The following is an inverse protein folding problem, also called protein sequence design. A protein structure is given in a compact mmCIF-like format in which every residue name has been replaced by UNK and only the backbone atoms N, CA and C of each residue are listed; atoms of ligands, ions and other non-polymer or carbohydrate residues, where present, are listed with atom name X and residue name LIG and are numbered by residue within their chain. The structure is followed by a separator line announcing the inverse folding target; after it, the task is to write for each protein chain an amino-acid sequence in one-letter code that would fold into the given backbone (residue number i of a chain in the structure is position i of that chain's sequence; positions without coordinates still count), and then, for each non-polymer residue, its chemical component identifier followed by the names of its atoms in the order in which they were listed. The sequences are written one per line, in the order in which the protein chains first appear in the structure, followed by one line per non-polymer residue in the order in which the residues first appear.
data_IF_516851879277
#
_entry.id   IF_516851879277
#
_cell.length_a   1.000
_cell.length_b   1.000
_cell.length_c   1.000
_cell.angle_alpha   90.00
_cell.angle_beta   90.00
_cell.angle_gamma   90.00
#
_symmetry.space_group_name_H-M   'P 1'
#
loop_
_entity.id
_entity.type
_entity.pdbx_description
1 polymer ?
#
# COMPACT_ATOMS: atom_id res chain seq x y z
N UNK A 1 7.41 -21.09 -16.44
CA UNK A 1 7.48 -20.47 -14.96
C UNK A 1 7.78 -19.64 -14.58
N UNK A 2 6.44 -18.83 -14.10
CA UNK A 2 6.23 -17.63 -14.05
C UNK A 2 7.60 -16.97 -13.65
N UNK A 3 8.27 -16.21 -14.22
CA UNK A 3 9.42 -15.62 -13.26
C UNK A 3 8.69 -14.32 -12.32
N UNK A 4 8.89 -14.97 -11.28
CA UNK A 4 8.46 -13.67 -9.96
C UNK A 4 8.80 -12.58 -9.74
N UNK A 5 8.22 -11.73 -10.08
CA UNK A 5 8.67 -10.23 -10.51
C UNK A 5 8.28 -9.81 -9.15
N UNK A 6 9.28 -8.90 -9.08
CA UNK A 6 8.91 -8.11 -7.20
C UNK A 6 8.84 -6.72 -7.44
N UNK A 7 8.18 -6.73 -6.43
CA UNK A 7 7.91 -4.85 -6.52
C UNK A 7 8.79 -3.52 -6.97
N UNK A 8 9.76 -4.07 -7.21
CA UNK A 8 11.29 -2.74 -8.00
C UNK A 8 11.14 -3.50 -9.39
N UNK A 9 11.11 -4.42 -10.21
CA UNK A 9 11.01 -5.12 -11.33
C UNK A 9 9.99 -4.45 -11.87
N UNK A 10 8.74 -4.71 -11.41
CA UNK A 10 7.49 -4.13 -11.62
C UNK A 10 7.31 -2.44 -12.01
N UNK A 11 7.73 -1.92 -10.67
CA UNK A 11 8.13 -0.39 -11.12
C UNK A 11 8.68 0.45 -11.93
N UNK A 12 9.47 -0.69 -12.51
CA UNK A 12 10.54 -0.22 -13.43
C UNK A 12 9.92 -0.68 -14.69
N UNK A 13 9.51 -1.51 -14.90
CA UNK A 13 8.81 -2.01 -16.45
C UNK A 13 7.67 -1.34 -16.89
N UNK A 14 6.74 -0.53 -15.92
CA UNK A 14 5.63 -0.13 -16.08
C UNK A 14 6.29 1.18 -16.76
N UNK A 15 7.57 1.95 -16.77
CA UNK A 15 8.18 2.62 -17.31
C UNK A 15 8.85 2.46 -18.30
N UNK A 16 8.85 1.77 -19.01
CA UNK A 16 9.53 1.05 -20.59
C UNK A 16 10.97 1.05 -19.95
N UNK A 17 11.69 1.20 -19.24
CA UNK A 17 12.99 1.42 -19.22
C UNK A 17 13.88 -0.02 -18.97
N UNK A 18 14.76 0.04 -19.66
CA UNK A 18 15.55 -1.44 -19.34
C UNK A 18 16.21 -1.34 -17.85
N UNK A 19 17.15 -2.15 -17.79
CA UNK A 19 18.25 -2.60 -16.31
C UNK A 19 19.33 -1.56 -16.26
N UNK A 20 20.11 -1.98 -17.44
CA UNK A 20 21.03 -0.33 -17.84
C UNK A 20 21.00 0.75 -17.76
N UNK A 21 20.20 0.95 -18.43
CA UNK A 21 18.80 2.69 -18.51
C UNK A 21 18.74 3.32 -16.77
N UNK A 22 18.12 1.95 -15.91
CA UNK A 22 17.65 2.68 -14.80
C UNK A 22 18.59 2.82 -14.09
N UNK A 23 19.86 1.80 -14.11
CA UNK A 23 20.80 1.65 -13.01
C UNK A 23 21.60 2.52 -13.34
N UNK A 24 21.52 3.61 -14.63
CA UNK A 24 22.72 4.44 -15.04
C UNK A 24 22.03 5.80 -14.61
N UNK A 25 20.83 5.78 -14.69
CA UNK A 25 19.52 6.96 -13.69
C UNK A 25 19.59 6.71 -12.28
N UNK A 26 20.33 5.72 -11.75
CA UNK A 26 20.45 5.78 -10.25
C UNK A 26 21.96 5.71 -9.56
N UNK A 27 22.35 5.92 -10.74
CA UNK A 27 23.95 5.62 -10.24
C UNK A 27 24.21 4.52 -9.44
N UNK A 28 23.97 3.29 -9.86
CA UNK A 28 24.34 2.05 -9.35
C UNK A 28 24.88 1.27 -10.41
N UNK A 29 25.32 -0.25 -9.91
CA UNK A 29 25.57 -0.65 -11.09
C UNK A 29 24.23 -1.98 -11.39
N UNK A 30 24.13 -2.25 -13.20
CA UNK A 30 23.47 -3.03 -13.03
C UNK A 30 23.16 -4.53 -12.44
N UNK A 31 24.02 -5.08 -12.05
CA UNK A 31 23.98 -5.64 -10.85
C UNK A 31 23.34 -5.73 -9.92
N UNK A 32 23.39 -4.63 -9.56
CA UNK A 32 23.38 -4.12 -7.99
C UNK A 32 21.45 -4.33 -7.99
N UNK A 33 21.12 -3.57 -9.29
CA UNK A 33 19.46 -3.49 -9.48
C UNK A 33 19.09 -4.74 -9.43
N UNK A 34 19.68 -5.44 -10.65
CA UNK A 34 19.74 -7.24 -10.96
C UNK A 34 19.43 -7.98 -9.63
N UNK A 35 19.79 -7.70 -8.58
CA UNK A 35 20.14 -8.39 -7.50
C UNK A 35 18.92 -7.98 -6.39
N UNK A 36 18.72 -6.22 -6.59
CA UNK A 36 17.37 -6.15 -5.84
C UNK A 36 16.15 -6.57 -6.78
N UNK A 37 15.62 -6.40 -8.03
CA UNK A 37 15.35 -7.30 -8.64
C UNK A 37 14.30 -8.80 -8.61
N UNK A 38 16.06 -9.22 -8.05
CA UNK A 38 15.93 -11.14 -8.24
C UNK A 38 15.64 -11.22 -6.71
N UNK A 39 15.64 -10.19 -5.54
CA UNK A 39 15.15 -10.36 -4.65
C UNK A 39 16.41 -11.14 -3.97
N UNK A 40 17.52 -11.12 -4.30
CA UNK A 40 18.52 -11.45 -3.50
C UNK A 40 18.89 -10.46 -2.11
N UNK A 41 19.37 -9.23 -2.66
CA UNK A 41 19.32 -7.62 -1.81
C UNK A 41 17.90 -7.09 -1.76
N UNK A 42 17.61 -6.92 -0.48
CA UNK A 42 16.59 -5.52 -0.30
C UNK A 42 17.70 -4.27 -0.69
N UNK A 43 16.97 -3.51 -1.53
CA UNK A 43 17.54 -2.48 -1.52
C UNK A 43 17.18 -1.23 -0.69
N UNK A 44 18.90 -0.21 -0.20
CA UNK A 44 18.51 0.42 0.67
C UNK A 44 17.33 1.28 0.49
N UNK A 45 17.05 2.51 1.73
CA UNK A 45 15.97 3.44 1.40
C UNK A 45 16.30 4.33 0.47
N UNK A 46 17.88 4.89 0.12
CA UNK A 46 18.41 5.89 -0.47
C UNK A 46 18.38 5.39 -2.01
N UNK A 47 18.36 4.38 -2.33
CA UNK A 47 18.22 3.41 -3.57
C UNK A 47 16.68 3.77 -4.09
N UNK A 48 15.79 3.40 -2.92
CA UNK A 48 14.33 3.29 -2.98
C UNK A 48 13.96 4.51 -3.57
N UNK A 49 14.00 5.29 -2.60
CA UNK A 49 13.43 7.04 -3.03
C UNK A 49 14.04 7.33 -4.29
N UNK A 50 15.60 6.80 -5.29
CA UNK A 50 15.58 7.02 -6.58
C UNK A 50 14.75 6.72 -6.97
N UNK A 51 14.27 5.22 -6.86
CA UNK A 51 13.35 4.63 -7.79
C UNK A 51 12.36 4.62 -7.89
N UNK A 52 11.65 5.70 -7.06
CA UNK A 52 10.12 6.08 -6.87
C UNK A 52 10.33 7.66 -7.60
N UNK A 53 11.34 8.19 -7.29
CA UNK A 53 11.43 9.74 -8.35
C UNK A 53 11.76 9.34 -9.98
N UNK A 54 12.38 8.28 -10.13
CA UNK A 54 12.62 7.72 -11.86
C UNK A 54 11.43 7.09 -12.50
N UNK A 55 10.99 6.14 -11.63
CA UNK A 55 9.65 5.51 -11.77
C UNK A 55 8.44 6.30 -12.42
N UNK A 56 8.26 7.48 -11.16
CA UNK A 56 6.84 7.96 -11.39
C UNK A 56 5.94 7.28 -10.21
N UNK A 57 6.54 6.08 -9.29
CA UNK A 57 5.65 4.97 -8.45
C UNK A 57 5.48 5.37 -7.05
N UNK A 58 5.02 6.15 -6.60
CA UNK A 58 5.12 6.65 -4.88
C UNK A 58 4.66 5.11 -4.40
N UNK A 59 3.49 4.42 -5.15
CA UNK A 59 3.01 3.29 -4.20
C UNK A 59 4.09 2.33 -4.08
N UNK A 60 5.57 2.25 -5.06
CA UNK A 60 6.18 1.49 -4.41
C UNK A 60 7.09 2.62 -2.51
N UNK A 61 6.80 3.14 -2.66
CA UNK A 61 7.36 3.30 -1.44
C UNK A 61 6.60 2.81 -0.04
N UNK A 62 5.10 2.70 -0.30
CA UNK A 62 4.52 1.91 0.46
C UNK A 62 4.43 0.28 0.69
N UNK A 63 4.96 -0.43 -0.98
CA UNK A 63 5.47 -1.88 -0.91
C UNK A 63 6.69 -2.04 0.01
N UNK A 64 7.80 -0.95 -0.29
CA UNK A 64 9.22 -1.27 0.14
C UNK A 64 8.90 -1.33 1.47
N UNK A 65 8.33 -0.71 2.46
CA UNK A 65 7.51 -0.18 3.91
C UNK A 65 7.56 -1.65 4.07
N UNK A 66 6.25 -1.96 4.01
CA UNK A 66 5.51 -3.39 4.08
C UNK A 66 6.56 -4.47 3.80
N UNK A 67 7.47 -4.64 2.95
CA UNK A 67 8.28 -5.68 2.45
C UNK A 67 9.42 -5.93 3.44
N UNK A 68 10.01 -4.87 3.96
CA UNK A 68 11.14 -4.49 3.88
C UNK A 68 11.75 -4.53 5.80
N UNK A 69 10.80 -4.01 6.43
CA UNK A 69 10.42 -3.63 7.49
C UNK A 69 9.55 -4.36 8.57
N UNK A 70 10.00 -5.09 9.55
CA UNK A 70 9.38 -6.03 10.28
C UNK A 70 8.11 -5.31 11.03
N UNK A 71 7.96 -3.89 11.35
CA UNK A 71 7.13 -3.04 11.88
C UNK A 71 5.72 -2.70 10.47
N UNK A 72 6.42 -2.60 9.35
CA UNK A 72 5.71 -2.26 7.97
C UNK A 72 4.93 -3.67 7.50
N UNK A 73 5.71 -4.43 7.90
CA UNK A 73 4.71 -6.28 7.95
C UNK A 73 3.47 -6.20 8.84
N UNK A 74 3.49 -6.45 9.72
CA UNK A 74 2.87 -6.15 11.29
C UNK A 74 1.86 -5.18 10.96
N UNK A 75 2.01 -3.91 11.13
CA UNK A 75 1.42 -2.97 11.54
C UNK A 75 0.41 -1.83 9.99
N UNK A 76 1.37 -2.34 8.63
CA UNK A 76 0.39 -1.55 7.33
C UNK A 76 -0.31 -2.51 7.00
N UNK A 77 -1.51 -1.52 6.42
CA UNK A 77 -2.56 -2.97 5.94
C UNK A 77 -1.76 -3.31 4.32
N UNK A 78 -2.56 -4.14 3.77
CA UNK A 78 -2.19 -5.00 3.03
C UNK A 78 -3.66 -4.12 2.26
N UNK A 79 -2.87 -3.61 0.30
CA UNK A 79 -3.05 -2.52 -0.17
C UNK A 79 -3.68 -3.56 -1.37
N UNK A 80 -4.34 -3.96 -2.06
CA UNK A 80 -4.62 -4.41 -3.65
C UNK A 80 -4.80 -2.87 -4.42
N UNK A 81 -4.01 -2.87 -5.48
CA UNK A 81 -4.31 -1.65 -6.40
C UNK A 81 -4.85 -2.61 -7.16
N UNK A 82 -6.09 -2.30 -7.51
CA UNK A 82 -7.38 -2.08 -8.38
C UNK A 82 -7.28 -1.13 -10.09
N UNK A 83 -7.73 -1.62 -10.52
CA UNK A 83 -8.53 -0.44 -12.06
C UNK A 83 -9.08 0.83 -11.47
N UNK A 84 -9.00 1.85 -11.77
CA UNK A 84 -9.60 3.27 -11.50
C UNK A 84 -11.50 2.81 -11.10
N UNK A 85 -11.98 2.27 -12.07
CA UNK A 85 -13.39 2.04 -11.96
C UNK A 85 -14.12 0.86 -10.51
N UNK A 86 -13.03 0.07 -10.45
CA UNK A 86 -13.11 -1.11 -9.34
C UNK A 86 -13.00 0.01 -8.55
N UNK A 87 -11.46 0.71 -7.92
CA UNK A 87 -11.35 1.08 -6.79
C UNK A 87 -12.49 2.35 -6.42
N UNK A 88 -12.77 3.42 -7.43
CA UNK A 88 -13.88 4.24 -6.85
C UNK A 88 -15.08 3.53 -6.80
N UNK A 89 -15.28 2.56 -7.15
CA UNK A 89 -16.93 2.21 -6.65
C UNK A 89 -16.48 1.19 -5.23
N UNK A 90 -15.46 0.63 -5.04
CA UNK A 90 -15.24 0.30 -3.61
C UNK A 90 -14.90 1.13 -2.27
N UNK A 91 -14.42 2.18 -2.67
CA UNK A 91 -14.29 3.59 -1.68
C UNK A 91 -15.65 3.78 -1.53
N UNK A 92 -16.59 3.92 -2.68
CA UNK A 92 -18.36 4.57 -2.66
C UNK A 92 -19.16 3.44 -1.52
N UNK A 93 -18.57 2.25 -1.78
CA UNK A 93 -19.54 1.28 -0.87
C UNK A 93 -19.08 0.99 0.76
N UNK A 94 -17.79 1.03 1.01
CA UNK A 94 -17.00 1.09 1.85
C UNK A 94 -17.45 2.23 3.04
N UNK A 95 -17.56 3.65 2.21
CA UNK A 95 -17.96 4.79 2.84
C UNK A 95 -19.44 4.82 2.78
N UNK A 96 -20.47 4.06 2.29
CA UNK A 96 -21.64 4.03 2.71
C UNK A 96 -22.48 2.54 3.89
N UNK A 97 -21.20 1.75 3.56
CA UNK A 97 -21.67 0.84 4.56
C UNK A 97 -20.78 1.10 5.95
N UNK A 98 -19.80 2.21 6.57
CA UNK A 98 -19.48 3.23 7.43
C UNK A 98 -20.47 3.78 7.69
N UNK A 99 -21.53 4.30 6.83
CA UNK A 99 -22.34 5.70 7.23
C UNK A 99 -23.26 4.75 7.86
N UNK A 100 -23.72 3.54 7.80
CA UNK A 100 -24.91 3.14 8.40
C UNK A 100 -24.40 3.01 9.93
N UNK A 101 -22.99 2.91 10.26
CA UNK A 101 -22.76 3.35 11.79
C UNK A 101 -22.36 4.24 12.58
N UNK A 102 -22.71 5.34 12.01
CA UNK A 102 -22.05 6.85 12.27
C UNK A 102 -23.42 7.04 13.72
N UNK A 103 -24.16 6.59 13.72
CA UNK A 103 -25.37 7.18 14.82
C UNK A 103 -24.81 6.21 15.96
N UNK A 104 -24.63 4.76 15.97
CA UNK A 104 -24.23 3.54 17.09
C UNK A 104 -22.73 4.28 17.14
N UNK A 105 -21.78 4.81 16.24
CA UNK A 105 -20.53 5.47 16.60
C UNK A 105 -20.40 6.77 17.72
N UNK A 106 -22.12 7.43 17.33
CA UNK A 106 -21.86 8.66 18.56
C UNK A 106 -22.74 8.08 19.46
N UNK A 107 -23.06 7.00 20.16
CA UNK A 107 -23.98 6.30 20.95
C UNK A 107 -23.01 6.25 22.06
N UNK A 108 -21.89 5.10 21.25
CA UNK A 108 -21.26 4.38 21.87
C UNK A 108 -19.50 5.22 22.70
N UNK A 109 -19.65 6.32 21.66
CA UNK A 109 -18.47 7.64 22.19
C UNK A 109 -19.00 8.85 22.97
N UNK A 110 -20.17 8.76 23.45
CA UNK A 110 -20.78 10.20 24.29
C UNK A 110 -20.57 10.13 25.17
N UNK A 111 -20.35 9.23 26.40
CA UNK A 111 -20.03 9.50 27.58
C UNK A 111 -17.73 8.96 27.67
N UNK A 112 -17.63 8.93 26.27
CA UNK A 112 -16.02 8.60 26.71
C UNK A 112 -14.93 7.72 27.16
N UNK A 113 -16.44 6.37 27.01
CA UNK A 113 -15.84 5.18 27.80
C UNK A 113 -16.27 4.18 27.01
N UNK A 114 -15.76 3.95 26.11
CA UNK A 114 -16.25 2.53 25.33
C UNK A 114 -15.86 1.06 26.15
N UNK A 115 -16.85 0.53 26.97
CA UNK A 115 -17.11 -0.30 27.95
C UNK A 115 -17.12 -1.76 27.22
N UNK A 116 -17.26 -2.58 28.12
CA UNK A 116 -17.11 -4.23 28.25
C UNK A 116 -18.30 -4.81 26.35
N UNK A 117 -19.41 -4.11 27.19
CA UNK A 117 -20.58 -4.43 25.97
C UNK A 117 -20.32 -3.92 24.78
N UNK A 118 -20.07 -2.67 24.62
CA UNK A 118 -19.60 -1.54 23.44
C UNK A 118 -18.71 -1.94 22.60
N UNK A 119 -17.51 -3.01 23.37
CA UNK A 119 -16.61 -3.43 22.61
C UNK A 119 -16.56 -3.91 21.73
N UNK A 120 -17.71 -5.39 20.92
CA UNK A 120 -17.58 -6.19 20.06
C UNK A 120 -18.62 -4.93 19.11
N UNK A 121 -19.16 -3.83 19.19
CA UNK A 121 -19.43 -2.57 18.14
C UNK A 121 -18.81 -1.97 17.95
N UNK A 122 -18.03 -1.21 18.55
CA UNK A 122 -16.73 -0.51 18.32
C UNK A 122 -15.83 -1.17 17.60
N UNK A 123 -15.08 -2.38 18.05
CA UNK A 123 -14.55 -3.34 16.85
C UNK A 123 -15.11 -3.54 15.34
N UNK A 124 -16.53 -3.43 15.65
CA UNK A 124 -16.93 -3.40 13.95
C UNK A 124 -16.96 -1.96 13.71
N UNK A 125 -17.54 -0.97 13.86
CA UNK A 125 -16.71 0.22 13.54
C UNK A 125 -15.22 0.56 13.33
N UNK A 126 -14.57 0.09 13.83
CA UNK A 126 -13.06 0.10 13.60
C UNK A 126 -13.06 -0.40 12.06
N UNK A 127 -13.38 -1.61 12.28
CA UNK A 127 -13.11 -2.34 11.01
C UNK A 127 -13.62 -1.44 10.05
N UNK A 128 -14.85 -1.22 9.74
CA UNK A 128 -15.28 -0.47 8.57
C UNK A 128 -14.58 0.43 8.13
N UNK A 129 -13.92 1.17 9.46
CA UNK A 129 -12.81 2.77 9.03
C UNK A 129 -11.53 2.05 8.59
N UNK A 130 -10.82 0.89 8.80
CA UNK A 130 -10.02 0.29 8.49
C UNK A 130 -10.38 -0.18 6.69
N UNK A 131 -11.33 -0.61 6.45
CA UNK A 131 -11.66 -0.92 4.77
C UNK A 131 -11.73 0.25 4.30
N UNK A 132 -12.38 0.95 4.96
CA UNK A 132 -12.42 2.76 4.11
C UNK A 132 -11.11 3.09 3.91
N UNK A 133 -9.90 3.12 4.92
CA UNK A 133 -8.48 3.49 4.33
C UNK A 133 -7.97 2.34 3.46
N UNK A 134 -7.91 1.33 3.16
CA UNK A 134 -7.72 0.34 2.47
C UNK A 134 -8.56 0.99 0.90
N UNK A 135 -9.70 1.16 0.98
CA UNK A 135 -10.23 1.47 -0.52
C UNK A 135 -9.63 2.99 -0.64
N UNK A 136 -9.15 4.09 0.08
CA UNK A 136 -8.33 5.35 0.06
C UNK A 136 -7.43 5.33 -1.04
N UNK A 137 -6.53 4.27 -0.31
CA UNK A 137 -5.22 3.90 -1.14
C UNK A 137 -4.85 2.88 -1.92
N UNK A 138 -6.00 2.06 -2.33
CA UNK A 138 -6.34 1.62 -3.38
C UNK A 138 -6.79 2.68 -4.21
N UNK A 139 -7.49 3.62 -3.89
CA UNK A 139 -7.98 4.39 -5.33
C UNK A 139 -7.11 5.86 -5.61
N UNK A 140 -5.91 5.64 -4.44
CA UNK A 140 -4.72 7.07 -4.86
C UNK A 140 -3.67 6.04 -5.41
N UNK A 141 -3.56 5.10 -5.56
CA UNK A 141 -2.51 4.24 -6.16
C UNK A 141 -3.29 3.39 -7.67
N UNK A 142 -4.92 3.76 -7.62
CA UNK A 142 -4.68 3.49 -8.92
C UNK A 142 -4.27 3.88 -10.33
N UNK A 143 -4.52 2.61 -11.59
CA UNK A 143 -4.02 3.29 -12.71
C UNK A 143 -5.28 3.25 -13.44
#
# INVERSE_FOLDING_TARGET
MQEYRNIYQIARESTGLTQEKASECMDISVDSLRAYEGGKRTPPDKVVIKMIEIYDTQYLAYQHLKTSAEVGQKYLPEIEIKELPVAILRLQKEVSDFIKLRDVMIEITCDGVIDEYERPQWNQIVKELDDVVEAIMALKFAK
#
